data_IF_189396827395
#
_entry.id   IF_189396827395
#
_cell.length_a   1.000
_cell.length_b   1.000
_cell.length_c   1.000
_cell.angle_alpha   90.00
_cell.angle_beta   90.00
_cell.angle_gamma   90.00
#
_symmetry.space_group_name_H-M   'P 1'
#
loop_
_entity.id
_entity.type
_entity.pdbx_description
1 polymer ?
#
# COMPACT_ATOMS: atom_id res chain seq x y z
N UNK A 1 5.57 70.11 -32.48
CA UNK A 1 4.29 69.21 -31.87
C UNK A 1 5.00 68.52 -30.89
N UNK A 2 5.03 68.19 -29.63
CA UNK A 2 3.72 68.53 -28.43
C UNK A 2 2.75 67.35 -28.81
N UNK A 3 2.72 66.16 -27.68
CA UNK A 3 2.56 66.79 -26.05
C UNK A 3 2.64 65.34 -25.71
N UNK A 4 3.60 65.11 -24.29
CA UNK A 4 3.02 65.01 -23.00
C UNK A 4 1.97 64.12 -22.25
N UNK A 5 3.09 63.15 -21.42
CA UNK A 5 2.95 62.83 -20.04
C UNK A 5 1.29 62.40 -19.15
N UNK A 6 0.72 61.21 -19.13
CA UNK A 6 0.00 60.79 -17.50
C UNK A 6 0.81 60.57 -16.86
N UNK A 7 1.58 60.49 -15.38
CA UNK A 7 1.34 59.55 -14.44
C UNK A 7 0.30 59.89 -13.67
N UNK A 8 -0.06 59.07 -13.14
CA UNK A 8 -0.89 59.23 -11.56
C UNK A 8 -0.92 57.68 -10.58
N UNK A 9 -0.33 58.04 -9.58
CA UNK A 9 -0.26 57.03 -8.91
C UNK A 9 -0.83 57.08 -7.50
N UNK A 10 -1.22 56.03 -6.84
CA UNK A 10 -1.20 55.88 -5.15
C UNK A 10 -2.81 56.32 -4.29
N UNK A 11 -3.11 55.59 -3.41
CA UNK A 11 -2.57 54.84 -2.56
C UNK A 11 -3.19 53.34 -1.56
N UNK A 12 -2.83 52.51 -0.81
CA UNK A 12 -3.29 51.63 -0.27
C UNK A 12 -4.25 51.61 0.45
N UNK A 13 -4.71 50.64 1.15
CA UNK A 13 -5.22 50.09 1.93
C UNK A 13 -4.65 48.70 2.56
N UNK A 14 -3.81 48.08 3.78
CA UNK A 14 -3.84 47.65 4.48
C UNK A 14 -4.79 46.94 5.62
N UNK A 15 -5.69 46.20 5.45
CA UNK A 15 -6.50 45.59 6.89
C UNK A 15 -6.57 43.66 6.70
N UNK A 16 -5.90 43.80 7.81
CA UNK A 16 -5.70 42.40 8.14
C UNK A 16 -6.84 42.60 9.54
N UNK A 17 -7.82 41.55 9.61
CA UNK A 17 -8.53 41.10 10.90
C UNK A 17 -7.84 40.25 11.78
N UNK A 18 -6.94 40.98 12.85
CA UNK A 18 -6.34 39.91 13.99
C UNK A 18 -7.53 39.42 14.74
N UNK A 19 -7.10 37.47 14.86
CA UNK A 19 -7.44 36.99 16.07
C UNK A 19 -8.53 37.21 16.28
N UNK A 20 -9.58 36.11 16.99
CA UNK A 20 -10.36 35.66 17.87
C UNK A 20 -10.22 34.02 18.49
N UNK A 21 -9.10 34.38 19.34
CA UNK A 21 -8.70 32.83 20.32
C UNK A 21 -10.10 32.79 20.86
N UNK A 22 -10.94 31.82 20.73
CA UNK A 22 -12.28 31.22 21.59
C UNK A 22 -11.48 30.61 22.78
N UNK A 23 -11.35 30.94 23.95
CA UNK A 23 -10.87 30.22 25.25
C UNK A 23 -12.27 29.23 25.64
N UNK A 24 -11.79 28.06 26.33
CA UNK A 24 -12.59 27.02 26.41
C UNK A 24 -13.92 27.82 27.51
N UNK A 25 -15.28 27.75 27.35
CA UNK A 25 -16.03 28.40 28.10
C UNK A 25 -16.41 27.16 28.90
N UNK A 26 -16.18 26.79 30.54
CA UNK A 26 -16.85 25.91 31.38
C UNK A 26 -18.26 25.97 31.69
N UNK A 27 -19.14 25.46 31.41
CA UNK A 27 -20.67 25.40 31.89
C UNK A 27 -20.96 23.67 32.08
N UNK A 28 -21.84 23.82 33.42
CA UNK A 28 -22.22 22.73 34.30
C UNK A 28 -22.67 21.84 34.22
N UNK A 29 -22.40 20.69 34.59
CA UNK A 29 -22.37 19.71 35.16
C UNK A 29 -23.79 19.11 35.20
N UNK A 30 -24.67 19.35 34.67
CA UNK A 30 -25.83 18.51 35.12
C UNK A 30 -26.42 17.17 35.47
N UNK A 31 -26.22 16.89 36.12
CA UNK A 31 -26.13 15.06 36.51
C UNK A 31 -27.68 14.94 36.20
N UNK A 32 -28.22 14.13 35.26
CA UNK A 32 -29.41 13.42 35.32
C UNK A 32 -29.02 11.91 35.44
N UNK A 33 -29.64 11.37 36.41
CA UNK A 33 -29.84 10.08 37.67
C UNK A 33 -31.01 9.71 36.36
N UNK A 34 -30.73 8.72 35.60
CA UNK A 34 -31.66 7.67 34.77
C UNK A 34 -31.32 6.09 35.85
N UNK A 35 -32.09 5.91 36.43
CA UNK A 35 -32.49 4.27 36.77
C UNK A 35 -32.96 3.45 35.59
N UNK A 36 -32.18 2.39 35.22
CA UNK A 36 -32.42 1.87 34.28
C UNK A 36 -32.03 0.14 34.67
N UNK A 37 -32.75 -0.66 34.34
CA UNK A 37 -32.71 -2.04 34.98
C UNK A 37 -31.87 -3.13 34.34
N UNK A 38 -31.55 -4.46 34.75
CA UNK A 38 -30.67 -5.16 34.85
C UNK A 38 -30.14 -5.87 33.34
N UNK A 39 -28.89 -6.03 33.16
CA UNK A 39 -28.07 -6.61 32.00
C UNK A 39 -28.81 -8.17 31.39
N UNK A 40 -29.19 -8.37 30.41
CA UNK A 40 -29.33 -9.58 30.11
C UNK A 40 -28.44 -10.36 28.75
N UNK A 41 -27.63 -11.04 29.16
CA UNK A 41 -27.15 -12.03 28.01
C UNK A 41 -26.26 -11.02 26.74
N UNK A 42 -25.53 -10.41 26.69
CA UNK A 42 -24.59 -10.21 26.00
C UNK A 42 -23.77 -11.61 24.97
N UNK A 43 -24.44 -11.66 23.78
CA UNK A 43 -23.26 -12.96 22.91
C UNK A 43 -22.43 -11.77 22.53
N UNK A 44 -20.96 -12.72 22.63
CA UNK A 44 -20.07 -11.87 21.90
C UNK A 44 -19.86 -12.04 20.29
N UNK A 45 -19.88 -11.17 19.60
CA UNK A 45 -19.83 -11.03 18.13
C UNK A 45 -18.27 -12.07 17.78
N UNK A 46 -19.32 -12.98 16.68
CA UNK A 46 -17.91 -13.87 15.87
C UNK A 46 -17.52 -13.06 14.69
N UNK A 47 -16.23 -11.64 15.12
CA UNK A 47 -15.49 -11.51 14.46
C UNK A 47 -14.47 -12.67 13.47
N UNK A 48 -14.84 -13.22 12.42
CA UNK A 48 -14.19 -13.97 11.24
C UNK A 48 -12.77 -13.90 11.15
N UNK A 49 -11.89 -13.09 12.36
CA UNK A 49 -10.49 -13.04 11.24
C UNK A 49 -9.48 -14.42 11.38
N UNK A 50 -9.68 -15.22 10.48
CA UNK A 50 -8.62 -16.20 10.14
C UNK A 50 -7.51 -15.79 10.69
N UNK A 51 -6.97 -16.15 11.79
CA UNK A 51 -5.69 -16.31 12.34
C UNK A 51 -4.84 -17.18 11.18
N UNK A 52 -4.29 -16.77 10.26
CA UNK A 52 -3.08 -17.26 9.84
C UNK A 52 -2.18 -17.98 10.73
N UNK A 53 -1.81 -18.84 11.36
CA UNK A 53 -1.08 -19.10 11.96
C UNK A 53 0.56 -19.12 11.42
N UNK A 54 1.32 -18.78 11.44
CA UNK A 54 2.50 -18.35 10.52
C UNK A 54 3.15 -19.45 10.46
N UNK A 55 3.96 -19.66 9.26
CA UNK A 55 4.42 -21.25 8.56
C UNK A 55 5.66 -21.09 9.52
N UNK A 56 6.11 -22.53 9.54
CA UNK A 56 7.22 -23.01 10.53
C UNK A 56 8.66 -22.17 9.89
N UNK A 57 9.47 -21.91 10.44
CA UNK A 57 10.33 -21.44 9.95
C UNK A 57 11.49 -21.89 8.57
N UNK A 58 11.37 -23.17 8.72
CA UNK A 58 11.86 -24.44 8.10
C UNK A 58 11.26 -24.39 6.95
N UNK A 59 9.85 -24.00 6.27
CA UNK A 59 9.17 -24.40 5.13
C UNK A 59 9.81 -24.14 4.16
N UNK A 60 9.76 -25.49 2.88
CA UNK A 60 10.23 -24.76 1.78
C UNK A 60 9.39 -23.54 1.30
N UNK A 61 10.78 -22.73 0.14
CA UNK A 61 10.07 -21.97 -0.95
C UNK A 61 9.04 -22.32 -1.87
N UNK A 62 7.92 -21.62 -2.16
CA UNK A 62 7.14 -22.00 -3.13
C UNK A 62 7.49 -21.21 -3.85
N UNK A 63 7.56 -21.44 -5.56
CA UNK A 63 7.44 -20.62 -6.55
C UNK A 63 6.33 -21.13 -7.67
N UNK A 64 6.50 -19.88 -8.46
CA UNK A 64 5.46 -19.65 -9.90
C UNK A 64 6.36 -18.93 -10.58
N UNK A 65 6.16 -19.82 -12.02
CA UNK A 65 6.96 -18.86 -12.90
C UNK A 65 5.45 -18.28 -13.91
N UNK A 66 6.13 -17.37 -14.98
CA UNK A 66 4.98 -16.15 -15.95
C UNK A 66 3.66 -16.15 -15.32
N UNK A 67 3.55 -16.00 -14.00
CA UNK A 67 2.36 -15.15 -13.33
C UNK A 67 2.06 -14.30 -14.46
N UNK A 68 0.68 -13.59 -15.25
CA UNK A 68 0.50 -12.84 -16.07
C UNK A 68 -0.26 -12.36 -15.02
N UNK A 69 -0.32 -11.33 -14.94
CA UNK A 69 -1.41 -10.63 -13.65
C UNK A 69 -1.94 -9.51 -14.13
N UNK A 70 -3.52 -9.29 -14.35
CA UNK A 70 -4.10 -8.28 -14.70
C UNK A 70 -3.88 -6.87 -13.75
N UNK A 71 -4.84 -6.08 -14.20
CA UNK A 71 -4.73 -4.61 -13.42
C UNK A 71 -6.09 -5.07 -12.43
N UNK A 72 -6.43 -5.14 -11.36
CA UNK A 72 -7.11 -5.51 -10.17
C UNK A 72 -7.35 -6.48 -9.87
N UNK A 73 -5.62 -7.88 -10.01
CA UNK A 73 -6.11 -8.74 -9.63
C UNK A 73 -5.13 -8.98 -8.39
N UNK A 74 -5.10 -10.08 -7.08
CA UNK A 74 -3.64 -10.00 -6.68
C UNK A 74 -3.40 -11.78 -6.24
N UNK A 75 -2.08 -11.48 -5.52
CA UNK A 75 -2.11 -12.81 -4.91
C UNK A 75 -1.94 -12.72 -3.50
N UNK A 76 -2.11 -13.83 -3.14
CA UNK A 76 -1.84 -13.93 -1.44
C UNK A 76 -0.27 -15.36 -1.13
N UNK A 77 0.91 -14.61 -0.31
CA UNK A 77 2.04 -15.14 -0.38
C UNK A 77 1.62 -16.43 0.39
N UNK A 78 0.76 -16.68 1.02
CA UNK A 78 0.75 -18.01 2.20
C UNK A 78 0.22 -19.30 1.44
N UNK A 79 -0.46 -18.94 0.23
CA UNK A 79 -1.38 -19.41 -0.79
C UNK A 79 -0.36 -20.56 -1.16
N UNK A 80 -0.30 -22.33 -1.56
CA UNK A 80 -0.12 -22.93 -1.82
C UNK A 80 -1.07 -24.32 -2.51
N UNK A 81 -1.01 -23.95 -4.12
CA UNK A 81 -0.17 -23.12 -4.86
C UNK A 81 -0.63 -21.68 -4.51
N UNK A 82 0.34 -20.72 -5.07
CA UNK A 82 -0.21 -19.34 -5.33
C UNK A 82 -0.87 -19.04 -6.84
N UNK A 83 -2.11 -18.65 -6.54
CA UNK A 83 -3.06 -18.46 -7.39
C UNK A 83 -3.50 -16.87 -7.33
N UNK A 84 -3.90 -16.68 -8.76
CA UNK A 84 -4.32 -15.30 -8.87
C UNK A 84 -5.91 -14.99 -8.74
N UNK A 85 -6.22 -13.87 -7.61
CA UNK A 85 -7.69 -13.70 -7.22
C UNK A 85 -8.21 -12.03 -7.75
N UNK A 86 -9.08 -12.19 -8.16
CA UNK A 86 -9.74 -10.53 -8.88
C UNK A 86 -10.11 -10.00 -7.52
N UNK A 87 -10.09 -8.54 -7.48
CA UNK A 87 -10.13 -7.86 -6.56
C UNK A 87 -8.92 -7.60 -6.02
N UNK A 88 -9.03 -6.67 -4.81
CA UNK A 88 -7.68 -6.10 -3.82
C UNK A 88 -7.84 -6.48 -2.43
N UNK A 89 -6.51 -6.39 -2.18
CA UNK A 89 -6.40 -6.69 -0.25
C UNK A 89 -5.80 -7.94 -0.27
N UNK A 90 -4.94 -8.56 -1.41
CA UNK A 90 -4.11 -9.52 -1.43
C UNK A 90 -2.32 -8.86 -0.72
N UNK A 91 -1.59 -9.95 -0.83
CA UNK A 91 -0.38 -9.58 -0.41
C UNK A 91 0.43 -9.09 -1.17
N UNK A 92 0.07 -8.99 -2.64
CA UNK A 92 0.93 -8.69 -4.37
C UNK A 92 -0.14 -8.55 -5.14
N UNK A 93 -0.46 -6.97 -4.79
CA UNK A 93 -1.72 -6.61 -6.56
C UNK A 93 -0.82 -5.98 -7.21
N UNK A 94 -1.77 -5.81 -8.44
CA UNK A 94 -1.05 -4.90 -9.66
C UNK A 94 -2.42 -4.11 -10.24
N UNK A 95 -2.18 -2.29 -9.96
CA UNK A 95 -3.02 -1.62 -10.38
C UNK A 95 -2.29 -0.98 -11.30
N UNK A 96 -3.08 -0.29 -12.47
CA UNK A 96 -2.50 0.56 -13.08
C UNK A 96 -3.13 1.80 -13.44
N UNK A 97 -3.76 2.59 -12.44
CA UNK A 97 -4.04 3.88 -12.44
C UNK A 97 -3.42 5.04 -12.17
N UNK A 98 -2.94 5.67 -11.09
CA UNK A 98 -2.62 6.48 -10.83
C UNK A 98 -0.89 6.44 -10.99
N UNK A 99 -0.32 5.77 -11.67
CA UNK A 99 0.69 5.30 -12.01
C UNK A 99 1.35 4.48 -11.07
N UNK A 100 0.47 3.83 -10.16
CA UNK A 100 0.88 2.20 -9.37
C UNK A 100 1.05 1.60 -9.95
N UNK A 101 1.77 0.51 -9.49
CA UNK A 101 2.03 -0.60 -10.29
C UNK A 101 2.13 -1.78 -9.19
N UNK A 102 2.87 -2.87 -8.46
CA UNK A 102 2.62 -3.42 -7.67
C UNK A 102 2.24 -2.37 -6.21
N UNK A 103 1.25 -3.01 -5.18
CA UNK A 103 1.00 -2.64 -4.36
C UNK A 103 0.44 -3.91 -3.37
N UNK A 104 0.82 -3.19 -2.07
CA UNK A 104 -0.24 -4.76 -0.75
C UNK A 104 -1.29 -3.49 0.07
N UNK A 105 -1.91 -4.17 0.52
CA UNK A 105 -2.93 -3.31 1.73
C UNK A 105 -2.48 -3.69 3.04
N UNK A 106 -1.31 -4.41 3.03
CA UNK A 106 -0.46 -4.66 4.88
C UNK A 106 0.75 -5.41 4.22
N UNK A 107 1.28 -4.67 3.46
CA UNK A 107 2.70 -5.23 2.97
C UNK A 107 3.45 -4.20 2.61
N UNK A 108 5.09 -4.56 3.06
CA UNK A 108 6.53 -3.74 2.40
C UNK A 108 6.66 -4.06 0.30
N UNK A 109 7.64 -2.98 0.21
CA UNK A 109 8.31 -3.32 -1.17
C UNK A 109 9.76 -3.06 -1.24
N UNK A 110 10.61 -3.92 -1.39
CA UNK A 110 11.93 -3.26 -1.88
C UNK A 110 12.23 -3.50 -3.29
N UNK A 111 12.18 -2.54 -3.73
CA UNK A 111 12.98 -2.47 -5.47
C UNK A 111 14.30 -2.42 -5.78
N UNK A 112 14.98 -3.75 -5.59
CA UNK A 112 15.94 -4.00 -5.87
C UNK A 112 17.11 -2.93 -6.78
N UNK A 113 18.30 -2.82 -6.37
CA UNK A 113 19.09 -2.26 -7.09
C UNK A 113 19.63 -3.20 -8.47
N UNK A 114 19.60 -2.49 -9.81
CA UNK A 114 20.31 -4.16 -11.05
C UNK A 114 21.67 -4.47 -10.95
N UNK A 115 22.67 -4.09 -9.88
CA UNK A 115 23.78 -4.65 -9.38
C UNK A 115 23.10 -5.33 -8.34
N UNK A 116 22.12 -6.00 -7.75
CA UNK A 116 21.75 -6.67 -6.36
C UNK A 116 21.14 -8.03 -7.10
N UNK A 117 21.39 -9.34 -7.07
CA UNK A 117 21.01 -10.53 -7.00
C UNK A 117 20.18 -10.33 -5.87
N UNK A 118 18.55 -10.85 -6.37
CA UNK A 118 17.78 -11.02 -5.37
C UNK A 118 17.55 -12.15 -5.05
N UNK A 119 17.34 -12.44 -3.62
CA UNK A 119 17.47 -14.26 -2.98
C UNK A 119 16.69 -14.08 -1.61
N UNK A 120 16.14 -14.79 -0.34
CA UNK A 120 15.69 -14.55 0.58
C UNK A 120 17.03 -13.64 1.30
N UNK A 121 18.04 -13.82 1.40
CA UNK A 121 19.17 -13.14 2.30
C UNK A 121 19.01 -11.64 2.02
N UNK A 122 19.21 -11.36 0.41
CA UNK A 122 19.30 -10.19 -0.06
C UNK A 122 17.55 -8.97 0.06
N UNK A 123 16.76 -9.50 0.24
CA UNK A 123 15.46 -9.41 0.80
C UNK A 123 15.49 -9.12 2.33
N UNK A 124 15.55 -9.89 2.85
CA UNK A 124 15.80 -9.72 4.27
C UNK A 124 16.78 -8.67 4.93
N UNK A 125 17.73 -8.14 3.66
CA UNK A 125 18.97 -7.12 4.68
C UNK A 125 18.56 -5.51 4.07
N UNK A 126 17.58 -5.93 2.59
CA UNK A 126 17.76 -4.47 2.77
C UNK A 126 16.05 -3.98 3.05
N UNK A 127 16.64 -2.48 3.39
CA UNK A 127 15.33 -2.09 4.65
C UNK A 127 14.81 -0.54 3.72
N UNK A 128 14.95 -0.44 2.33
CA UNK A 128 14.71 0.63 1.64
C UNK A 128 12.85 0.46 1.20
N UNK A 129 12.66 0.12 2.49
CA UNK A 129 10.69 -0.18 2.33
C UNK A 129 9.96 1.14 1.37
N UNK A 130 9.05 0.27 0.72
CA UNK A 130 8.26 1.35 -0.13
C UNK A 130 6.61 0.74 0.09
N UNK A 131 5.71 0.92 0.29
CA UNK A 131 4.12 1.27 -0.02
C UNK A 131 3.49 0.48 -1.51
N UNK A 132 4.75 1.03 -2.39
CA UNK A 132 4.20 0.27 -3.75
C UNK A 132 5.36 0.50 -4.75
N UNK A 133 5.45 -0.13 -5.37
CA UNK A 133 6.30 -0.01 -6.97
C UNK A 133 5.91 0.73 -7.83
N UNK A 134 5.70 1.79 -8.68
CA UNK A 134 5.58 2.52 -9.08
C UNK A 134 5.86 1.50 -10.83
N UNK A 135 4.83 1.57 -11.87
CA UNK A 135 4.59 0.88 -12.78
C UNK A 135 5.94 1.30 -13.63
N UNK A 136 6.68 2.33 -13.88
CA UNK A 136 7.54 2.41 -14.75
C UNK A 136 8.73 1.95 -14.09
N UNK A 137 9.00 1.35 -12.79
CA UNK A 137 10.44 0.16 -12.33
C UNK A 137 9.85 -0.81 -13.06
N UNK A 138 9.02 -1.65 -12.99
CA UNK A 138 8.21 -3.08 -13.73
C UNK A 138 8.93 -3.27 -14.92
N UNK A 139 10.31 -3.02 -14.84
CA UNK A 139 11.06 -3.33 -16.21
C UNK A 139 11.56 -4.09 -16.22
N UNK A 140 12.14 -5.36 -17.61
CA UNK A 140 12.08 -6.42 -17.43
C UNK A 140 13.67 -6.73 -16.89
N UNK A 141 13.99 -7.56 -15.86
CA UNK A 141 14.45 -8.03 -14.87
C UNK A 141 14.63 -6.93 -13.57
N UNK A 142 14.23 -6.19 -13.72
CA UNK A 142 13.59 -5.64 -11.96
C UNK A 142 13.30 -6.82 -10.98
N UNK A 143 13.69 -6.69 -10.05
CA UNK A 143 13.38 -7.23 -8.99
C UNK A 143 13.32 -6.64 -7.53
N UNK A 144 11.97 -7.54 -6.81
CA UNK A 144 11.26 -6.63 -6.12
C UNK A 144 10.81 -7.83 -5.00
N UNK A 145 11.61 -7.33 -3.88
CA UNK A 145 10.97 -8.04 -2.50
C UNK A 145 9.82 -7.58 -2.14
N UNK A 146 8.92 -8.29 -1.51
CA UNK A 146 7.54 -8.31 -1.19
C UNK A 146 7.38 -8.63 0.34
N UNK A 147 6.81 -8.07 0.92
CA UNK A 147 7.07 -8.04 2.81
C UNK A 147 5.76 -8.39 3.81
N UNK A 148 5.26 -9.29 3.78
CA UNK A 148 4.42 -9.34 5.21
C UNK A 148 4.48 -9.78 6.30
N UNK A 149 3.45 -9.86 7.01
CA UNK A 149 3.73 -10.34 8.49
C UNK A 149 4.88 -11.76 8.62
N UNK A 150 4.04 -12.85 7.95
CA UNK A 150 4.44 -13.68 8.00
C UNK A 150 5.39 -14.05 6.48
N UNK A 151 5.63 -13.66 5.69
CA UNK A 151 6.41 -14.18 4.28
C UNK A 151 7.17 -12.86 3.90
N UNK A 152 8.13 -13.99 3.04
CA UNK A 152 8.81 -12.80 1.87
C UNK A 152 8.94 -13.26 0.48
N UNK A 153 8.36 -12.49 -0.51
CA UNK A 153 8.39 -12.71 -1.61
C UNK A 153 9.33 -11.72 -2.22
N UNK A 154 9.97 -12.62 -3.46
CA UNK A 154 10.99 -12.08 -4.99
C UNK A 154 9.76 -12.12 -5.78
N UNK A 155 9.37 -11.12 -6.60
CA UNK A 155 9.20 -10.80 -8.21
C UNK A 155 10.19 -10.66 -9.02
N UNK A 156 10.13 -11.02 -9.95
CA UNK A 156 11.51 -10.94 -11.18
C UNK A 156 10.22 -11.29 -12.07
N UNK A 157 10.49 -9.49 -12.69
CA UNK A 157 9.99 -8.94 -14.21
C UNK A 157 10.31 -9.69 -15.19
N UNK A 158 9.36 -10.60 -15.70
CA UNK A 158 10.18 -11.31 -17.10
C UNK A 158 9.91 -9.84 -18.46
N UNK A 159 8.76 -9.29 -18.45
CA UNK A 159 8.72 -7.92 -19.35
C UNK A 159 7.90 -6.65 -18.70
N UNK A 160 8.17 -5.47 -19.24
CA UNK A 160 7.89 -4.28 -18.76
C UNK A 160 6.02 -4.54 -18.95
N UNK A 161 5.51 -3.89 -18.20
CA UNK A 161 3.97 -4.06 -18.39
C UNK A 161 3.31 -3.81 -19.90
N UNK A 162 2.23 -4.79 -20.04
CA UNK A 162 2.00 -4.98 -21.54
C UNK A 162 0.58 -4.69 -21.54
N UNK A 163 -0.10 -4.24 -22.44
CA UNK A 163 -1.64 -4.17 -23.10
C UNK A 163 -1.84 -4.51 -24.03
N UNK A 164 -3.05 -5.61 -23.79
CA UNK A 164 -3.81 -6.32 -25.09
C UNK A 164 -5.16 -6.55 -24.63
N UNK A 165 -5.61 -6.16 -25.82
CA UNK A 165 -7.14 -5.99 -25.69
C UNK A 165 -8.08 -5.44 -24.56
N UNK A 166 -7.27 -4.37 -24.59
CA UNK A 166 -7.59 -2.77 -23.67
C UNK A 166 -7.52 -2.86 -22.72
N UNK A 167 -6.66 -4.43 -22.01
CA UNK A 167 -6.13 -4.92 -20.27
C UNK A 167 -4.95 -4.65 -20.40
N UNK A 168 -4.34 -4.47 -19.77
CA UNK A 168 -3.15 -4.41 -19.05
C UNK A 168 -2.54 -5.24 -17.97
N UNK A 169 -1.47 -5.69 -17.90
CA UNK A 169 -1.02 -6.75 -17.43
C UNK A 169 0.43 -6.73 -16.95
N UNK A 170 1.12 -7.33 -15.86
CA UNK A 170 2.80 -7.41 -15.70
C UNK A 170 2.69 -8.62 -15.74
N UNK A 171 3.45 -9.58 -16.49
CA UNK A 171 4.33 -10.56 -16.29
C UNK A 171 5.73 -11.25 -15.19
N UNK A 172 5.15 -11.65 -14.26
CA UNK A 172 6.43 -11.75 -13.33
C UNK A 172 6.90 -13.27 -12.95
N UNK A 173 7.91 -14.11 -12.67
CA UNK A 173 8.15 -15.17 -11.82
C UNK A 173 7.96 -14.56 -9.86
N UNK A 174 7.40 -15.40 -9.55
CA UNK A 174 7.50 -15.40 -8.13
C UNK A 174 7.95 -16.47 -7.14
N UNK A 175 8.86 -16.10 -6.20
CA UNK A 175 9.41 -17.09 -5.15
C UNK A 175 9.06 -16.35 -3.98
N UNK A 176 8.23 -17.28 -2.67
CA UNK A 176 7.63 -16.76 -1.66
C UNK A 176 8.22 -18.07 -0.74
N UNK A 177 9.09 -17.46 0.46
CA UNK A 177 9.75 -18.06 1.61
C UNK A 177 8.71 -17.18 3.09
N UNK A 178 8.80 -18.45 3.90
CA UNK A 178 8.46 -18.19 5.14
C UNK A 178 9.45 -17.17 5.48
N UNK A 179 8.74 -15.97 6.61
CA UNK A 179 10.21 -14.97 7.27
C UNK A 179 10.74 -15.74 7.79
N UNK A 180 9.96 -16.48 8.50
CA UNK A 180 10.63 -17.15 10.01
C UNK A 180 10.99 -16.30 11.50
N UNK A 181 10.95 -16.82 12.45
CA UNK A 181 11.05 -15.77 13.18
C UNK A 181 12.09 -14.72 13.66
#
# INVERSE_FOLDING_TARGET
>A
MGLLLGFFGLPAVVNSPTARVNAPVAQPAVTVTVTAPPPAGGTPAESGGQGSTPPPADAKPISKVGIRMPTGYHVVLSDDPIELREGYGGDLGYDSGMNLGFESSGGEFVALDRSQQGSLETCKADTRFADSINKSRLIKGAQVCVYTDSFIGLAIIREAPQERDGKEFVTFDLTVWPKGP
#
